data_IF_195855675674
#
_entry.id   IF_195855675674
#
_cell.length_a   1.000
_cell.length_b   1.000
_cell.length_c   1.000
_cell.angle_alpha   90.00
_cell.angle_beta   90.00
_cell.angle_gamma   90.00
#
_symmetry.space_group_name_H-M   'P 1'
#
loop_
_entity.id
_entity.type
_entity.pdbx_description
1 polymer ?
#
# COMPACT_ATOMS: atom_id res chain seq x y z
N UNK A 1 10.99 24.98 -55.35
CA UNK A 1 12.39 24.79 -55.07
C UNK A 1 12.96 25.50 -54.81
N UNK A 2 13.37 25.56 -53.52
CA UNK A 2 13.52 24.56 -52.61
C UNK A 2 13.75 25.11 -51.04
N UNK A 3 13.30 24.21 -50.20
CA UNK A 3 13.46 24.04 -48.63
C UNK A 3 14.77 24.77 -48.08
N UNK A 4 15.05 25.61 -46.97
CA UNK A 4 15.07 24.52 -46.06
C UNK A 4 15.69 26.02 -44.37
N UNK A 5 15.20 26.33 -44.17
CA UNK A 5 15.23 26.65 -42.47
C UNK A 5 15.91 25.99 -41.59
N UNK A 6 17.58 26.77 -41.53
CA UNK A 6 18.36 26.14 -40.57
C UNK A 6 18.15 27.05 -39.24
N UNK A 7 17.49 26.40 -38.47
CA UNK A 7 17.57 26.89 -37.22
C UNK A 7 19.03 27.12 -36.34
N UNK A 8 19.73 27.65 -35.70
CA UNK A 8 20.58 28.29 -35.49
C UNK A 8 21.07 27.03 -34.13
N UNK A 9 21.90 26.23 -34.63
CA UNK A 9 22.84 25.57 -33.83
C UNK A 9 23.85 25.75 -32.85
N UNK A 10 23.89 27.11 -33.00
CA UNK A 10 25.31 27.05 -32.39
C UNK A 10 25.46 27.07 -30.66
N UNK A 11 24.44 26.91 -29.83
CA UNK A 11 24.36 27.67 -28.77
C UNK A 11 23.71 26.01 -27.85
N UNK A 12 23.40 24.76 -28.54
CA UNK A 12 23.40 23.70 -27.90
C UNK A 12 23.70 22.97 -27.18
N UNK A 13 24.18 22.65 -26.46
CA UNK A 13 24.84 20.95 -25.72
C UNK A 13 24.72 20.05 -26.28
N UNK A 14 26.03 19.52 -26.71
CA UNK A 14 26.17 17.85 -27.38
C UNK A 14 25.25 16.97 -26.85
N UNK A 15 24.38 15.99 -27.64
CA UNK A 15 23.44 15.31 -26.96
C UNK A 15 24.08 14.20 -26.39
N UNK A 16 24.43 14.11 -24.89
CA UNK A 16 25.11 12.99 -24.43
C UNK A 16 26.21 13.33 -23.49
N UNK A 17 26.97 14.55 -23.50
CA UNK A 17 27.99 15.25 -22.86
C UNK A 17 27.39 16.35 -22.31
N UNK A 18 27.38 16.59 -20.81
CA UNK A 18 27.05 17.58 -20.00
C UNK A 18 28.61 18.86 -20.38
N UNK A 19 27.76 19.95 -20.54
CA UNK A 19 28.70 21.70 -20.77
C UNK A 19 29.62 21.80 -19.38
N UNK A 20 29.24 20.78 -18.59
CA UNK A 20 30.34 20.82 -17.19
C UNK A 20 30.55 19.37 -17.00
N UNK A 21 31.84 18.46 -17.52
CA UNK A 21 32.57 17.57 -16.82
C UNK A 21 32.70 17.27 -16.00
N UNK A 22 33.34 18.27 -14.74
CA UNK A 22 33.42 18.11 -13.31
C UNK A 22 32.01 18.66 -12.82
N UNK A 23 30.97 18.28 -13.24
CA UNK A 23 29.35 18.73 -12.69
C UNK A 23 29.07 17.87 -11.80
N UNK A 24 28.41 18.07 -11.38
CA UNK A 24 27.66 16.60 -9.78
C UNK A 24 27.60 15.22 -10.18
N UNK A 25 28.76 14.45 -9.83
CA UNK A 25 28.57 13.04 -10.69
C UNK A 25 27.15 12.46 -10.25
N UNK A 26 27.01 11.55 -11.33
CA UNK A 26 25.99 10.60 -11.44
C UNK A 26 25.99 9.37 -9.69
N UNK A 27 24.77 9.89 -9.47
CA UNK A 27 24.28 9.16 -7.69
C UNK A 27 25.01 10.24 -6.76
N UNK A 28 25.25 11.31 -6.95
CA UNK A 28 25.80 11.94 -5.78
C UNK A 28 24.33 12.76 -5.03
N UNK A 29 23.90 12.10 -4.11
CA UNK A 29 23.03 12.72 -2.87
C UNK A 29 23.10 14.11 -3.19
N UNK A 30 22.16 15.28 -2.87
CA UNK A 30 22.14 16.56 -2.47
C UNK A 30 22.35 16.65 -0.84
N UNK A 31 22.87 17.27 -0.50
CA UNK A 31 23.10 17.58 1.14
C UNK A 31 21.97 17.49 1.49
N UNK A 32 20.72 18.45 0.89
CA UNK A 32 19.50 18.92 1.23
C UNK A 32 18.81 17.23 1.43
N UNK A 33 19.23 16.72 0.69
CA UNK A 33 18.10 15.31 0.80
C UNK A 33 18.97 14.22 1.52
N UNK A 34 20.36 14.56 1.91
CA UNK A 34 20.89 13.78 3.17
C UNK A 34 20.06 14.49 4.82
N UNK A 35 20.24 15.60 4.57
CA UNK A 35 19.48 16.79 5.54
C UNK A 35 18.23 16.17 5.80
N UNK A 36 17.37 15.90 4.82
CA UNK A 36 15.79 15.75 4.60
C UNK A 36 15.92 14.18 5.46
N UNK A 37 16.58 12.73 4.92
CA UNK A 37 16.71 11.51 5.11
C UNK A 37 16.62 11.50 6.98
N UNK A 38 17.75 12.30 7.63
CA UNK A 38 18.36 12.45 8.38
C UNK A 38 17.18 13.04 9.44
N UNK A 39 16.76 13.83 9.31
CA UNK A 39 15.56 14.89 9.98
C UNK A 39 14.46 13.44 10.19
N UNK A 40 14.24 13.35 9.04
CA UNK A 40 13.07 12.08 8.93
C UNK A 40 13.39 10.45 9.63
N UNK A 41 14.47 10.31 9.94
CA UNK A 41 15.09 9.45 10.68
C UNK A 41 14.82 9.23 12.33
N UNK A 42 15.37 11.02 12.50
CA UNK A 42 15.92 11.05 14.07
C UNK A 42 14.27 12.06 14.47
N UNK A 43 13.21 12.52 13.99
CA UNK A 43 12.46 13.44 13.99
C UNK A 43 11.13 12.78 14.53
N UNK A 44 11.44 11.47 14.29
CA UNK A 44 9.64 10.55 14.45
C UNK A 44 9.00 11.03 15.69
N UNK A 45 9.83 10.42 17.07
CA UNK A 45 9.36 11.42 18.26
C UNK A 45 8.91 12.48 18.58
N UNK A 46 10.04 13.65 17.39
CA UNK A 46 9.22 15.09 18.01
C UNK A 46 8.14 15.04 16.70
N UNK A 47 7.68 14.52 15.99
CA UNK A 47 6.95 14.91 15.21
C UNK A 47 5.50 14.29 15.36
N UNK A 48 5.72 12.88 16.88
CA UNK A 48 4.77 12.52 17.02
C UNK A 48 4.01 13.34 18.59
N UNK A 49 5.20 14.06 19.20
CA UNK A 49 4.80 15.22 20.16
C UNK A 49 4.09 16.57 19.86
N UNK A 50 4.70 16.90 18.98
CA UNK A 50 4.02 17.82 17.99
C UNK A 50 2.16 17.68 17.78
N UNK A 51 2.41 16.56 17.06
CA UNK A 51 0.87 16.20 16.50
C UNK A 51 -0.13 15.71 18.03
N UNK A 52 0.78 15.25 18.62
CA UNK A 52 -0.01 15.40 20.53
C UNK A 52 -0.13 16.32 21.35
N UNK A 53 0.90 17.40 20.99
CA UNK A 53 0.81 19.01 21.50
C UNK A 53 -0.31 19.28 20.89
N UNK A 54 -0.44 19.18 19.40
CA UNK A 54 -1.73 20.32 18.60
C UNK A 54 -3.32 19.26 18.77
N UNK A 55 -2.99 18.32 18.85
CA UNK A 55 -4.51 17.93 19.41
C UNK A 55 -4.94 17.98 21.10
N UNK A 56 -3.99 18.32 21.90
CA UNK A 56 -3.91 18.17 23.10
C UNK A 56 -4.94 20.18 23.06
N UNK A 57 -3.97 20.74 21.97
CA UNK A 57 -4.53 22.39 22.18
C UNK A 57 -5.79 22.64 21.10
N UNK A 58 -6.89 21.32 20.52
CA UNK A 58 -7.81 21.69 20.02
C UNK A 58 -7.92 21.44 18.43
N UNK A 59 -6.74 21.18 18.16
CA UNK A 59 -6.36 20.72 15.93
C UNK A 59 -7.36 19.78 16.23
N UNK A 60 -8.55 19.13 16.11
CA UNK A 60 -9.03 18.70 15.50
C UNK A 60 -8.71 17.50 14.33
N UNK A 61 -8.28 18.33 13.07
CA UNK A 61 -7.30 17.18 12.19
C UNK A 61 -5.84 16.67 13.02
N UNK A 62 -5.34 17.17 13.59
CA UNK A 62 -4.56 16.29 14.42
C UNK A 62 -4.56 15.82 15.16
N UNK A 63 -6.01 15.53 16.03
CA UNK A 63 -6.94 14.82 17.19
C UNK A 63 -7.43 13.48 15.73
N UNK A 64 -7.65 13.73 14.64
CA UNK A 64 -7.94 12.63 13.61
C UNK A 64 -7.17 11.80 13.20
N UNK A 65 -5.74 12.47 13.01
CA UNK A 65 -4.84 11.50 12.92
C UNK A 65 -4.19 10.31 14.00
N UNK A 66 -4.46 11.13 15.02
CA UNK A 66 -4.02 10.00 16.26
C UNK A 66 -5.27 8.82 16.30
N UNK A 67 -6.84 9.20 16.26
CA UNK A 67 -7.73 8.76 16.10
C UNK A 67 -7.93 7.64 14.99
N UNK A 68 -7.66 8.05 14.15
CA UNK A 68 -7.36 6.63 12.99
C UNK A 68 -6.53 5.62 12.96
N UNK A 69 -5.59 6.28 13.69
CA UNK A 69 -4.39 4.94 14.02
C UNK A 69 -4.62 4.57 15.28
N UNK A 70 -5.37 4.99 16.17
CA UNK A 70 -5.65 3.94 17.80
C UNK A 70 -6.77 3.49 17.39
N UNK A 71 -7.70 3.62 16.59
CA UNK A 71 -9.27 2.98 16.60
C UNK A 71 -9.41 3.01 15.15
N UNK A 72 -8.42 2.23 14.42
CA UNK A 72 -8.45 2.47 13.39
C UNK A 72 -10.09 1.96 12.83
N UNK A 73 -10.30 1.85 11.20
CA UNK A 73 -11.30 1.20 11.03
C UNK A 73 -11.08 -0.49 10.80
N UNK A 74 -12.00 -1.26 11.71
CA UNK A 74 -11.34 -2.85 11.90
C UNK A 74 -10.49 -2.93 10.89
N UNK A 75 -9.09 -3.34 11.26
CA UNK A 75 -8.38 -4.05 9.88
C UNK A 75 -8.71 -5.99 10.22
N UNK A 76 -8.99 -6.59 9.23
CA UNK A 76 -9.54 -7.50 8.85
C UNK A 76 -8.92 -8.59 10.50
N UNK A 77 -9.83 -8.90 11.28
CA UNK A 77 -8.70 -9.88 12.06
C UNK A 77 -8.90 -10.74 11.46
N UNK A 78 -7.66 -12.15 12.22
CA UNK A 78 -7.45 -13.33 11.39
C UNK A 78 -8.55 -14.20 11.92
N UNK A 79 -9.04 -14.38 10.97
CA UNK A 79 -9.84 -15.81 10.53
C UNK A 79 -9.61 -16.81 10.22
N UNK A 80 -9.32 -17.95 10.86
CA UNK A 80 -9.25 -19.16 10.50
C UNK A 80 -10.43 -19.91 9.76
N UNK A 81 -10.16 -19.61 8.47
CA UNK A 81 -10.84 -20.22 7.69
C UNK A 81 -10.67 -21.77 6.92
N UNK A 82 -11.79 -22.52 6.99
CA UNK A 82 -11.60 -24.30 7.02
C UNK A 82 -10.84 -24.27 5.89
N UNK A 83 -9.98 -25.85 5.84
CA UNK A 83 -9.26 -26.10 4.64
C UNK A 83 -10.38 -26.12 3.58
N UNK A 84 -9.72 -26.19 2.23
CA UNK A 84 -11.37 -26.07 0.95
C UNK A 84 -10.20 -27.48 0.39
N UNK A 85 -11.08 -28.90 0.35
CA UNK A 85 -10.49 -29.72 -0.38
C UNK A 85 -11.41 -30.14 -1.46
N UNK A 86 -12.73 -29.26 -1.37
CA UNK A 86 -13.48 -29.65 -2.54
C UNK A 86 -15.06 -29.29 -2.05
N UNK A 87 -16.14 -29.33 -2.96
CA UNK A 87 -17.06 -28.61 -2.53
C UNK A 87 -17.87 -29.42 -1.25
N UNK A 88 -17.88 -30.41 -0.98
CA UNK A 88 -18.15 -31.00 0.69
C UNK A 88 -17.35 -30.23 1.80
N UNK A 89 -16.68 -29.51 1.72
CA UNK A 89 -15.82 -28.61 2.66
C UNK A 89 -17.05 -26.68 2.84
N UNK A 90 -17.24 -26.86 1.78
CA UNK A 90 -17.90 -25.20 1.58
C UNK A 90 -19.04 -24.80 2.43
N UNK A 91 -19.91 -26.05 2.94
CA UNK A 91 -21.20 -26.37 3.75
C UNK A 91 -20.27 -25.46 5.11
N UNK A 92 -19.29 -26.42 5.71
CA UNK A 92 -18.37 -26.22 6.78
C UNK A 92 -17.64 -24.58 6.98
N UNK A 93 -16.82 -24.16 5.90
CA UNK A 93 -16.63 -23.07 5.51
C UNK A 93 -17.91 -21.85 6.18
N UNK A 94 -18.91 -22.07 5.08
CA UNK A 94 -20.02 -21.12 5.55
C UNK A 94 -20.44 -20.90 6.60
N UNK A 95 -20.64 -22.00 7.53
CA UNK A 95 -20.90 -22.12 9.02
C UNK A 95 -19.79 -21.54 9.51
N UNK A 96 -18.42 -21.30 9.54
CA UNK A 96 -17.29 -20.93 10.31
C UNK A 96 -17.39 -19.48 10.16
N UNK A 97 -18.20 -19.23 8.65
CA UNK A 97 -17.91 -17.22 8.28
C UNK A 97 -18.95 -17.00 9.30
N UNK A 98 -20.29 -17.52 9.38
CA UNK A 98 -21.28 -16.94 9.86
C UNK A 98 -21.26 -16.83 11.53
N UNK A 99 -20.72 -17.66 11.93
CA UNK A 99 -20.21 -17.42 13.46
C UNK A 99 -19.40 -16.50 14.01
N UNK A 100 -18.72 -16.20 12.91
CA UNK A 100 -17.49 -15.21 13.44
C UNK A 100 -18.05 -14.02 12.94
N UNK A 101 -19.31 -13.72 11.89
CA UNK A 101 -19.91 -12.15 11.93
C UNK A 101 -20.65 -12.22 13.07
N UNK A 102 -21.79 -13.35 13.66
CA UNK A 102 -22.33 -13.19 15.28
C UNK A 102 -21.32 -12.61 15.77
N UNK A 103 -20.32 -13.61 16.19
CA UNK A 103 -19.37 -13.39 17.31
C UNK A 103 -18.39 -11.52 17.24
N UNK A 104 -18.86 -11.13 16.30
CA UNK A 104 -18.36 -9.57 16.06
C UNK A 104 -16.66 -9.63 15.50
N UNK A 105 -16.09 -10.96 15.38
CA UNK A 105 -14.63 -10.97 14.58
C UNK A 105 -14.79 -10.99 13.03
N UNK A 106 -15.62 -10.75 12.17
CA UNK A 106 -15.93 -10.44 10.93
C UNK A 106 -17.10 -9.41 10.88
N UNK A 107 -16.69 -8.53 9.71
CA UNK A 107 -17.99 -7.81 9.36
C UNK A 107 -18.30 -9.11 7.90
N UNK A 108 -19.89 -8.75 8.19
CA UNK A 108 -20.79 -9.41 6.62
C UNK A 108 -20.04 -9.68 5.63
N UNK A 109 -19.42 -8.17 5.26
CA UNK A 109 -18.85 -7.74 3.99
C UNK A 109 -17.27 -9.12 3.60
N UNK A 110 -17.03 -8.84 4.90
CA UNK A 110 -15.39 -10.09 4.61
C UNK A 110 -15.73 -11.31 4.28
N UNK A 111 -16.88 -11.45 5.24
CA UNK A 111 -17.26 -13.31 5.10
C UNK A 111 -17.79 -13.39 4.12
N UNK A 112 -18.66 -12.25 3.24
CA UNK A 112 -19.12 -12.48 1.67
C UNK A 112 -17.55 -13.09 0.95
N UNK A 113 -16.44 -11.88 0.62
CA UNK A 113 -15.87 -11.97 0.58
C UNK A 113 -14.87 -13.61 0.39
N UNK A 114 -14.65 -13.76 1.69
CA UNK A 114 -13.87 -14.69 2.26
C UNK A 114 -14.64 -16.27 1.82
N UNK A 115 -16.18 -16.14 1.47
CA UNK A 115 -16.82 -17.12 1.31
C UNK A 115 -16.72 -17.57 -0.26
N UNK A 116 -16.52 -16.43 -1.82
CA UNK A 116 -15.96 -16.16 -2.73
C UNK A 116 -15.03 -16.94 -3.34
N UNK A 117 -13.92 -16.79 -1.83
CA UNK A 117 -12.56 -17.36 -2.31
C UNK A 117 -12.69 -18.97 -1.97
N UNK A 118 -13.68 -19.16 -0.73
CA UNK A 118 -13.63 -20.59 -0.51
C UNK A 118 -14.34 -21.33 -1.58
N UNK A 119 -15.55 -20.81 -2.87
CA UNK A 119 -16.08 -21.49 -3.64
C UNK A 119 -15.37 -21.29 -5.17
N UNK A 120 -14.13 -20.53 -5.04
CA UNK A 120 -13.46 -20.60 -6.17
C UNK A 120 -12.43 -21.61 -5.88
N UNK A 121 -11.81 -21.99 -4.63
CA UNK A 121 -10.68 -23.04 -4.58
C UNK A 121 -11.42 -24.76 -4.54
N UNK A 122 -12.96 -24.69 -4.34
CA UNK A 122 -13.23 -25.43 -4.24
C UNK A 122 -13.88 -25.99 -5.74
N UNK A 123 -14.41 -25.16 -6.45
CA UNK A 123 -14.18 -25.51 -8.08
C UNK A 123 -12.74 -25.43 -8.62
N UNK A 124 -11.75 -25.03 -8.08
CA UNK A 124 -10.02 -25.13 -9.20
C UNK A 124 -10.16 -26.99 -8.46
N UNK A 125 -10.01 -27.14 -7.49
CA UNK A 125 -9.37 -28.88 -7.01
C UNK A 125 -10.60 -29.58 -7.50
N UNK A 126 -12.15 -29.64 -8.02
CA UNK A 126 -12.72 -30.65 -8.67
C UNK A 126 -12.29 -30.54 -9.99
N UNK A 127 -12.06 -29.41 -10.63
CA UNK A 127 -11.29 -29.34 -12.17
C UNK A 127 -9.70 -30.33 -12.49
N UNK A 128 -9.18 -29.81 -11.44
CA UNK A 128 -7.94 -30.94 -11.34
C UNK A 128 -8.07 -31.83 -10.90
N UNK A 129 -8.99 -32.55 -9.88
CA UNK A 129 -9.98 -34.12 -10.12
C UNK A 129 -9.83 -34.50 -11.12
N UNK A 130 -10.59 -33.33 -12.11
CA UNK A 130 -11.70 -34.75 -13.17
C UNK A 130 -10.68 -34.75 -14.71
N UNK A 131 -9.19 -34.31 -14.45
CA UNK A 131 -7.97 -34.00 -15.61
C UNK A 131 -6.89 -35.27 -15.25
N UNK A 132 -6.95 -35.92 -13.84
CA UNK A 132 -6.22 -36.41 -13.73
C UNK A 132 -6.61 -37.94 -14.01
#
# INVERSE_FOLDING_TARGET
MTENTVANLEHRFQKGQSGNPAGKPKGARHKATILAERLMQDDVEMIVNAVLTAARNGDMMAAKIILDRIAPVRRSTSFDLPRIEGWADVGAARAALLDAVADGDLTAAEAVDLFKLAEKVARSREAARSNG
#
